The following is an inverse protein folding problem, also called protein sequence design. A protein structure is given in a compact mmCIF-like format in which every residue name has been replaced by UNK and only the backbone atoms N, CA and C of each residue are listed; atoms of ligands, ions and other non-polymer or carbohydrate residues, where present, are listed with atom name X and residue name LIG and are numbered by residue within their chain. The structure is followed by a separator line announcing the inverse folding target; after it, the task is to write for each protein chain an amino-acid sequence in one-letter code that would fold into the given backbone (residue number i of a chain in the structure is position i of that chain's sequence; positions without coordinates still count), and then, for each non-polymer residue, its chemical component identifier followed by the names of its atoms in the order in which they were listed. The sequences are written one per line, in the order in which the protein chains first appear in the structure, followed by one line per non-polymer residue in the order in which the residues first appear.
data_IF_922090658501
#
_entry.id   IF_922090658501
#
_cell.length_a   1.000
_cell.length_b   1.000
_cell.length_c   1.000
_cell.angle_alpha   90.00
_cell.angle_beta   90.00
_cell.angle_gamma   90.00
#
_symmetry.space_group_name_H-M   'P 1'
#
loop_
_entity.id
_entity.type
_entity.pdbx_description
1 polymer ?
#
# COMPACT_ATOMS: atom_id res chain seq x y z
N UNK A 1 5.28 -4.02 4.53
CA UNK A 1 4.09 -4.35 5.92
C UNK A 1 4.35 -3.52 7.11
N UNK A 2 3.23 -2.82 7.44
CA UNK A 2 3.29 -2.32 8.51
C UNK A 2 2.31 -3.09 10.18
N UNK A 3 2.13 -4.28 9.52
CA UNK A 3 1.67 -5.13 10.33
C UNK A 3 2.39 -5.63 11.86
N UNK A 4 3.66 -6.22 10.73
CA UNK A 4 4.61 -6.80 11.85
C UNK A 4 4.47 -8.68 11.49
N UNK A 5 3.27 -9.10 10.38
CA UNK A 5 3.17 -10.51 9.96
C UNK A 5 4.32 -10.90 9.24
N UNK A 6 5.88 -9.83 8.71
CA UNK A 6 6.64 -10.05 7.92
C UNK A 6 6.20 -10.74 6.24
N UNK A 7 5.36 -9.77 5.96
CA UNK A 7 4.94 -9.48 4.81
C UNK A 7 4.43 -11.18 4.54
N UNK A 8 3.39 -11.14 5.48
CA UNK A 8 2.95 -12.61 5.23
C UNK A 8 3.73 -14.10 4.89
N UNK A 9 4.96 -13.83 4.53
CA UNK A 9 6.00 -14.99 4.04
C UNK A 9 6.17 -16.29 4.59
N UNK A 10 5.56 -16.64 5.86
CA UNK A 10 6.00 -17.38 6.62
C UNK A 10 5.43 -18.72 6.08
N UNK A 11 4.51 -18.72 5.84
CA UNK A 11 3.78 -19.96 5.36
C UNK A 11 5.06 -20.84 4.33
N UNK A 12 4.83 -20.00 3.15
CA UNK A 12 5.93 -20.62 2.21
C UNK A 12 7.58 -20.64 2.42
N UNK A 13 7.63 -19.69 3.24
CA UNK A 13 9.03 -19.04 2.95
C UNK A 13 10.25 -18.86 4.77
N UNK A 14 8.99 -19.93 5.55
CA UNK A 14 9.84 -20.10 7.10
C UNK A 14 11.13 -20.88 6.72
N UNK A 15 11.55 -21.36 5.63
CA UNK A 15 12.79 -22.04 5.99
C UNK A 15 13.83 -21.36 5.33
N UNK A 16 13.51 -20.51 4.93
CA UNK A 16 14.60 -20.14 3.68
C UNK A 16 15.55 -18.95 4.85
N UNK A 17 17.01 -19.20 4.44
CA UNK A 17 17.59 -18.22 4.56
C UNK A 17 17.47 -16.78 4.93
N UNK A 18 17.21 -16.44 3.79
CA UNK A 18 16.51 -14.68 3.53
C UNK A 18 15.48 -14.17 4.41
N UNK A 19 14.84 -15.54 4.52
CA UNK A 19 13.52 -15.22 5.60
C UNK A 19 13.99 -15.51 7.45
N UNK A 20 14.89 -16.31 7.22
CA UNK A 20 14.85 -16.41 8.72
C UNK A 20 16.23 -14.78 9.23
N UNK A 21 16.61 -14.57 7.93
CA UNK A 21 17.54 -13.51 8.57
C UNK A 21 16.67 -11.82 8.27
N UNK A 22 15.60 -11.92 7.61
CA UNK A 22 14.89 -10.47 8.05
C UNK A 22 14.02 -10.21 9.07
N UNK A 23 13.77 -11.72 9.67
CA UNK A 23 12.77 -11.97 10.76
C UNK A 23 13.98 -12.19 11.95
N UNK A 24 14.88 -11.82 12.32
CA UNK A 24 15.88 -11.86 13.06
C UNK A 24 16.58 -10.55 13.19
N UNK A 25 16.50 -10.13 11.77
CA UNK A 25 17.34 -8.39 11.47
C UNK A 25 15.85 -7.48 12.01
N UNK A 26 14.35 -7.62 12.00
CA UNK A 26 13.38 -6.77 12.61
C UNK A 26 13.11 -6.99 14.06
N UNK A 27 13.34 -8.24 14.59
CA UNK A 27 13.37 -8.61 15.90
C UNK A 27 14.22 -7.69 16.50
N UNK A 28 15.74 -7.56 16.40
CA UNK A 28 16.76 -6.67 16.83
C UNK A 28 16.88 -5.55 16.29
N UNK A 29 16.30 -4.93 15.51
CA UNK A 29 15.44 -3.50 15.36
C UNK A 29 14.66 -3.32 16.39
N UNK A 30 13.61 -4.00 16.68
CA UNK A 30 12.73 -4.09 17.61
C UNK A 30 13.05 -3.76 19.28
N UNK A 31 13.99 -4.63 19.39
CA UNK A 31 14.79 -4.50 20.73
C UNK A 31 15.98 -3.36 20.84
N UNK A 32 16.37 -3.03 19.73
CA UNK A 32 17.39 -2.07 19.99
C UNK A 32 16.66 -0.34 19.59
N UNK A 33 15.29 -0.42 19.29
CA UNK A 33 14.33 0.65 19.60
C UNK A 33 13.42 0.70 20.91
N UNK A 34 13.47 -0.33 21.79
CA UNK A 34 12.91 -0.65 22.70
C UNK A 34 11.58 -1.14 22.48
N UNK A 35 11.17 -1.87 21.91
CA UNK A 35 10.32 -2.85 21.61
C UNK A 35 10.17 -3.99 22.04
N UNK A 36 9.17 -4.57 22.34
CA UNK A 36 9.22 -6.34 22.88
C UNK A 36 8.54 -7.34 21.80
N UNK A 37 7.79 -6.28 20.84
CA UNK A 37 7.08 -7.27 19.54
C UNK A 37 7.57 -6.11 18.42
N UNK A 38 7.83 -6.93 17.74
CA UNK A 38 8.04 -6.37 16.08
C UNK A 38 6.61 -5.88 15.34
N UNK A 39 5.50 -6.36 15.92
CA UNK A 39 4.31 -5.61 15.73
C UNK A 39 4.32 -4.22 16.11
N UNK A 40 4.57 -4.06 17.66
CA UNK A 40 4.68 -2.57 18.16
C UNK A 40 5.59 -1.78 17.40
N UNK A 41 6.76 -1.95 17.23
CA UNK A 41 7.38 -1.33 16.37
C UNK A 41 6.68 -0.53 14.88
N UNK A 42 6.71 -1.55 14.67
CA UNK A 42 5.77 -1.26 13.00
C UNK A 42 4.65 -0.25 13.20
N UNK A 43 3.50 -0.67 14.26
CA UNK A 43 2.59 0.19 14.34
C UNK A 43 3.16 1.96 15.13
N UNK A 44 4.24 1.74 15.73
CA UNK A 44 4.69 3.25 16.08
C UNK A 44 5.55 3.54 14.74
N UNK A 45 6.05 3.19 13.68
CA UNK A 45 6.42 3.56 12.46
C UNK A 45 4.92 4.35 11.76
N UNK A 46 4.25 3.42 11.81
CA UNK A 46 2.64 4.04 11.07
C UNK A 46 2.60 4.98 11.79
N UNK A 47 2.11 5.37 13.19
CA UNK A 47 1.63 6.35 13.90
C UNK A 47 2.89 7.99 13.59
N UNK A 48 3.73 7.65 13.82
CA UNK A 48 5.57 8.82 12.80
C UNK A 48 4.61 8.94 11.94
N UNK A 49 4.69 7.78 10.76
CA UNK A 49 4.04 8.56 9.18
C UNK A 49 2.81 9.21 9.27
N UNK A 50 1.49 9.09 10.39
CA UNK A 50 0.24 9.25 10.37
C UNK A 50 0.35 10.65 10.74
N UNK A 51 1.19 11.28 12.05
CA UNK A 51 1.39 11.77 12.51
C UNK A 51 2.13 13.24 10.87
N UNK A 52 3.65 12.70 10.40
CA UNK A 52 4.41 13.31 9.47
C UNK A 52 3.24 14.27 8.61
N UNK A 53 2.27 13.14 7.77
CA UNK A 53 0.44 13.58 6.88
C UNK A 53 0.22 14.55 7.62
N UNK A 54 -0.05 14.37 8.69
CA UNK A 54 -1.18 15.22 9.69
C UNK A 54 -0.54 16.19 9.44
N UNK A 55 0.59 16.55 9.78
CA UNK A 55 1.36 18.03 10.08
C UNK A 55 1.55 18.31 8.43
N UNK A 56 1.23 17.82 7.45
CA UNK A 56 1.78 18.88 6.21
C UNK A 56 2.93 17.76 5.13
N UNK A 57 3.16 16.92 5.86
CA UNK A 57 3.91 16.03 5.17
C UNK A 57 3.29 15.34 4.10
N UNK A 58 3.94 14.79 3.00
CA UNK A 58 3.47 14.28 1.96
C UNK A 58 3.88 12.30 1.65
N UNK A 59 2.64 11.42 1.77
CA UNK A 59 3.06 9.88 1.70
C UNK A 59 2.48 9.01 0.44
N UNK A 60 4.14 8.49 -0.15
CA UNK A 60 3.68 7.88 -1.80
C UNK A 60 3.98 6.53 -1.11
N UNK A 61 2.78 5.59 -1.39
CA UNK A 61 2.97 3.98 -0.58
C UNK A 61 2.37 2.94 -1.98
N UNK A 62 3.40 2.02 -2.06
CA UNK A 62 2.97 0.97 -3.16
C UNK A 62 3.30 -0.52 -2.61
N UNK A 63 2.51 -1.54 -3.38
CA UNK A 63 2.47 -2.85 -2.29
C UNK A 63 1.99 -2.86 -1.18
N UNK A 64 2.67 -3.96 -0.57
CA UNK A 64 1.90 -3.92 1.16
C UNK A 64 2.17 -3.04 1.66
N UNK A 65 2.97 -1.75 1.42
CA UNK A 65 2.87 -0.84 2.40
C UNK A 65 1.27 0.21 2.22
N UNK A 66 0.25 -0.42 1.50
CA UNK A 66 -0.76 0.29 1.01
C UNK A 66 -1.78 0.27 1.81
N UNK A 67 -2.13 -1.31 2.34
CA UNK A 67 -3.06 -2.14 2.92
C UNK A 67 -2.67 -2.10 4.41
N UNK A 68 -1.51 -2.84 4.85
CA UNK A 68 -0.60 -2.93 5.78
C UNK A 68 -0.72 -1.35 6.87
N UNK A 69 -1.14 -0.49 6.68
CA UNK A 69 -0.89 1.56 6.90
C UNK A 69 -1.72 0.66 8.00
N UNK A 70 -3.15 1.20 7.00
CA UNK A 70 -4.07 1.18 7.80
C UNK A 70 -4.88 0.03 8.73
N UNK A 71 -4.56 -1.40 7.91
CA UNK A 71 -4.56 -2.28 8.95
C UNK A 71 -4.18 -2.49 10.29
N UNK A 72 -2.64 -1.48 10.71
CA UNK A 72 -1.63 -1.19 11.60
C UNK A 72 -2.31 -0.56 12.30
N UNK A 73 -3.18 0.60 11.62
CA UNK A 73 -3.80 2.20 12.24
C UNK A 73 -4.91 1.63 13.21
N UNK A 74 -5.70 0.49 12.52
CA UNK A 74 -6.39 0.36 13.07
C UNK A 74 -6.23 -0.78 14.82
N UNK A 75 -5.71 -1.49 14.21
CA UNK A 75 -5.24 -2.36 15.20
C UNK A 75 -4.90 -2.20 16.16
N UNK A 76 -4.15 -0.55 16.88
CA UNK A 76 -4.02 -0.08 17.84
C UNK A 76 -4.57 -0.56 18.98
N UNK A 77 -4.04 -0.92 20.04
CA UNK A 77 -3.84 -2.07 21.12
C UNK A 77 -4.63 -3.31 20.49
N UNK A 78 -4.43 -3.50 19.64
CA UNK A 78 -5.43 -4.94 19.19
C UNK A 78 -4.46 -5.76 18.81
N UNK A 79 -4.25 -6.74 19.19
CA UNK A 79 -3.45 -8.23 18.80
C UNK A 79 -3.63 -8.59 17.28
N UNK A 80 -3.74 -8.31 16.12
CA UNK A 80 -3.50 -9.22 15.08
C UNK A 80 -3.13 -10.21 14.49
N UNK A 81 -1.56 -10.16 15.10
CA UNK A 81 -0.37 -11.58 15.15
C UNK A 81 -1.09 -12.96 15.50
N UNK A 82 -0.44 -13.96 15.28
CA UNK A 82 -0.25 -14.97 15.22
C UNK A 82 0.63 -15.83 16.00
N UNK A 83 0.87 -16.82 16.62
CA UNK A 83 1.74 -17.40 17.37
C UNK A 83 3.52 -17.66 16.56
N UNK A 84 3.00 -17.59 15.19
CA UNK A 84 4.01 -17.63 14.69
C UNK A 84 4.65 -16.49 14.27
N UNK A 85 4.14 -15.27 14.56
CA UNK A 85 4.71 -14.22 14.15
C UNK A 85 5.48 -13.33 15.38
N UNK A 86 4.89 -13.32 16.39
CA UNK A 86 5.34 -12.68 17.85
C UNK A 86 5.38 -13.51 18.38
N UNK A 87 4.94 -14.84 18.80
CA UNK A 87 4.76 -16.09 19.61
C UNK A 87 4.06 -16.02 20.37
N UNK A 88 2.73 -14.71 20.70
CA UNK A 88 1.23 -15.18 21.40
C UNK A 88 0.23 -15.63 20.80
N UNK A 89 -0.86 -15.56 21.11
CA UNK A 89 -2.11 -16.02 20.37
C UNK A 89 -2.92 -14.87 20.28
N UNK A 90 -2.95 -14.36 18.58
CA UNK A 90 -3.80 -13.16 18.01
C UNK A 90 -5.41 -13.26 19.25
N UNK A 91 -5.86 -12.03 19.13
CA UNK A 91 -6.92 -11.79 20.07
C UNK A 91 -7.90 -12.23 19.26
N UNK A 92 -8.95 -13.17 20.14
CA UNK A 92 -9.91 -13.85 19.77
C UNK A 92 -11.06 -12.99 19.06
N UNK A 93 -11.20 -11.42 19.42
CA UNK A 93 -12.13 -10.73 18.82
C UNK A 93 -11.45 -9.49 18.39
N UNK A 94 -10.30 -9.74 17.67
CA UNK A 94 -9.69 -8.66 17.39
C UNK A 94 -9.91 -7.74 15.83
N UNK A 95 -11.14 -8.71 15.20
CA UNK A 95 -11.82 -7.75 14.25
C UNK A 95 -12.44 -6.83 14.61
N UNK A 96 -13.86 -7.33 15.95
CA UNK A 96 -14.29 -6.36 15.96
C UNK A 96 -14.00 -5.20 17.09
N UNK A 97 -12.47 -5.08 17.84
CA UNK A 97 -11.66 -4.29 18.22
C UNK A 97 -11.25 -3.20 17.50
N UNK A 98 -11.09 -3.56 15.88
CA UNK A 98 -10.23 -2.87 15.06
C UNK A 98 -11.25 -1.21 15.31
N UNK A 99 -10.73 -0.02 14.89
CA UNK A 99 -10.78 0.94 14.84
C UNK A 99 -10.73 1.65 13.66
N UNK A 100 -11.43 1.76 12.74
CA UNK A 100 -11.44 2.16 11.30
C UNK A 100 -11.67 3.85 11.87
N UNK A 101 -11.74 4.28 12.41
CA UNK A 101 -11.37 6.33 12.46
C UNK A 101 -10.18 6.32 12.54
N UNK A 102 -9.15 5.35 13.30
CA UNK A 102 -7.85 5.73 12.92
C UNK A 102 -7.08 5.55 11.32
N UNK A 103 -8.18 4.95 10.31
CA UNK A 103 -7.33 4.74 9.44
C UNK A 103 -7.62 5.90 8.53
N UNK A 104 -7.05 6.29 7.77
CA UNK A 104 -6.91 7.14 6.85
C UNK A 104 -7.86 6.75 4.99
N UNK A 105 -7.74 5.84 5.01
CA UNK A 105 -8.04 5.35 3.10
C UNK A 105 -9.10 4.66 3.32
N UNK A 106 -9.35 3.16 4.21
CA UNK A 106 -10.33 2.40 4.60
C UNK A 106 -11.01 2.12 5.34
N UNK A 107 -11.93 1.58 5.18
CA UNK A 107 -12.54 1.30 5.97
C UNK A 107 -13.87 0.20 6.05
N UNK A 108 -14.22 -0.66 7.15
CA UNK A 108 -14.85 -1.81 7.16
C UNK A 108 -14.22 -2.95 6.88
N UNK A 109 -12.98 -3.06 6.59
CA UNK A 109 -11.95 -4.23 5.61
C UNK A 109 -12.01 -5.21 6.63
N UNK A 110 -12.08 -6.82 6.69
CA UNK A 110 -11.93 -7.84 7.18
C UNK A 110 -10.40 -8.23 7.24
N UNK A 111 -9.58 -8.24 8.29
CA UNK A 111 -8.21 -9.10 8.69
C UNK A 111 -8.22 -10.34 8.61
N UNK A 112 -7.20 -10.81 8.00
CA UNK A 112 -7.24 -11.97 7.71
C UNK A 112 -6.29 -12.83 8.38
N UNK A 113 -7.17 -14.10 8.95
CA UNK A 113 -6.92 -14.41 10.36
C UNK A 113 -6.14 -15.59 10.07
N UNK A 114 -5.97 -16.22 9.06
CA UNK A 114 -5.11 -17.35 8.49
C UNK A 114 -3.74 -17.24 8.39
N UNK A 115 -3.17 -17.91 9.30
CA UNK A 115 -1.47 -17.21 8.46
C UNK A 115 -0.63 -18.08 7.28
N UNK A 116 -1.61 -19.06 6.87
CA UNK A 116 -0.78 -19.50 5.71
C UNK A 116 -1.90 -18.75 4.12
N UNK A 117 -2.66 -17.57 4.42
CA UNK A 117 -3.12 -16.97 3.90
C UNK A 117 -1.55 -15.53 3.63
N UNK A 118 -1.72 -14.97 2.49
CA UNK A 118 -0.67 -14.39 2.01
C UNK A 118 -1.20 -12.87 2.18
N UNK A 119 -2.39 -12.71 2.25
CA UNK A 119 -2.84 -11.31 2.19
C UNK A 119 -3.27 -10.83 3.81
N UNK A 120 -3.07 -9.91 3.81
CA UNK A 120 -3.65 -9.12 5.46
C UNK A 120 -4.69 -8.78 5.75
N UNK A 121 -5.87 -8.55 4.98
CA UNK A 121 -6.81 -8.28 4.98
C UNK A 121 -7.55 -8.06 3.20
N UNK A 122 -8.90 -7.97 3.22
CA UNK A 122 -10.13 -8.05 2.17
C UNK A 122 -9.64 -6.85 1.38
N UNK A 123 -8.83 -5.94 1.81
CA UNK A 123 -8.89 -4.43 1.03
C UNK A 123 -7.95 -4.99 -0.41
N UNK A 124 -7.34 -5.73 -0.27
CA UNK A 124 -6.13 -6.23 -1.77
C UNK A 124 -7.28 -7.38 -2.63
N UNK A 125 -7.49 -7.29 -3.75
CA UNK A 125 -8.51 -7.90 -4.10
C UNK A 125 -7.61 -8.98 -4.98
N UNK A 126 -6.76 -9.12 -4.83
CA UNK A 126 -5.75 -10.15 -6.14
C UNK A 126 -6.26 -11.33 -6.22
N UNK A 127 -6.51 -11.87 -5.27
CA UNK A 127 -7.27 -13.41 -4.75
C UNK A 127 -8.98 -13.73 -5.61
N UNK A 128 -9.59 -12.58 -5.17
CA UNK A 128 -11.00 -12.67 -5.80
C UNK A 128 -10.90 -11.90 -7.20
N UNK A 129 -10.22 -11.16 -7.88
CA UNK A 129 -10.12 -10.88 -9.24
C UNK A 129 -10.78 -12.08 -9.59
N UNK A 130 -11.38 -11.83 -10.94
CA UNK A 130 -11.80 -12.98 -11.86
C UNK A 130 -10.96 -13.70 -12.31
N UNK A 131 -10.40 -15.05 -12.82
CA UNK A 131 -9.44 -15.87 -14.07
C UNK A 131 -9.26 -15.28 -14.57
N UNK A 132 -10.53 -14.47 -15.48
CA UNK A 132 -9.89 -14.15 -16.96
C UNK A 132 -9.08 -12.87 -17.21
N UNK A 133 -8.81 -12.49 -15.53
CA UNK A 133 -7.78 -11.59 -15.92
C UNK A 133 -6.32 -11.95 -15.95
N UNK A 134 -5.81 -11.53 -16.87
CA UNK A 134 -4.02 -11.82 -16.70
C UNK A 134 -3.51 -10.68 -17.74
N UNK A 135 -1.82 -10.94 -17.22
CA UNK A 135 -0.89 -9.63 -18.16
C UNK A 135 -1.55 -8.94 -19.29
N UNK A 136 -2.28 -9.76 -20.29
CA UNK A 136 -2.64 -9.35 -21.70
C UNK A 136 -3.46 -8.84 -21.94
N UNK A 137 -4.42 -8.41 -20.68
CA UNK A 137 -5.88 -7.86 -20.52
C UNK A 137 -5.94 -7.00 -19.07
N UNK A 138 -5.13 -7.34 -18.54
CA UNK A 138 -4.70 -6.19 -17.41
C UNK A 138 -4.44 -4.43 -17.09
N UNK A 139 -5.40 -3.97 -17.34
CA UNK A 139 -5.39 -2.57 -17.18
C UNK A 139 -6.24 -1.79 -16.52
N UNK A 140 -5.92 -0.21 -16.33
CA UNK A 140 -6.70 0.64 -15.55
C UNK A 140 -6.53 1.84 -16.21
N UNK A 141 -7.92 2.50 -16.07
CA UNK A 141 -8.35 3.42 -16.57
C UNK A 141 -7.38 4.87 -15.65
N UNK A 142 -6.77 5.84 -15.98
CA UNK A 142 -5.84 6.39 -15.42
C UNK A 142 -7.42 8.07 -15.94
N UNK A 143 -7.37 8.56 -15.02
CA UNK A 143 -8.74 9.58 -14.77
C UNK A 143 -7.98 10.88 -14.99
N UNK A 144 -8.63 12.09 -15.99
CA UNK A 144 -8.43 13.02 -16.37
C UNK A 144 -8.96 13.92 -15.43
N UNK A 145 -8.58 14.66 -14.61
CA UNK A 145 -8.99 16.28 -13.78
C UNK A 145 -8.56 17.48 -14.10
N UNK A 146 -9.49 18.72 -13.94
CA UNK A 146 -9.81 19.78 -14.00
C UNK A 146 -8.10 20.45 -13.58
N UNK A 147 -7.20 20.99 -14.29
CA UNK A 147 -6.23 21.69 -13.72
C UNK A 147 -6.12 22.95 -13.13
N UNK A 148 -7.71 23.36 -13.43
CA UNK A 148 -8.38 24.91 -12.46
C UNK A 148 -8.84 24.44 -10.83
N UNK A 149 -10.00 23.25 -10.89
CA UNK A 149 -9.80 22.57 -10.08
C UNK A 149 -9.30 21.72 -8.84
N UNK A 150 -8.54 20.49 -9.63
CA UNK A 150 -8.16 19.81 -9.17
C UNK A 150 -6.46 19.58 -9.30
N UNK A 151 -5.85 20.51 -8.75
CA UNK A 151 -4.28 20.99 -9.40
C UNK A 151 -3.45 19.69 -9.09
N UNK A 152 -3.42 18.73 -7.93
CA UNK A 152 -3.17 17.49 -7.53
C UNK A 152 -3.74 16.51 -8.42
N UNK A 153 -4.43 15.84 -8.31
CA UNK A 153 -5.21 14.66 -9.14
C UNK A 153 -4.30 15.10 -10.49
N UNK A 154 -4.24 16.53 -10.89
CA UNK A 154 -4.03 16.38 -12.60
C UNK A 154 -2.46 16.55 -12.68
N UNK A 155 -1.65 17.04 -11.67
CA UNK A 155 -0.33 16.72 -11.65
C UNK A 155 0.11 15.32 -11.45
N UNK A 156 -0.57 14.32 -10.43
CA UNK A 156 -0.15 12.74 -10.22
C UNK A 156 -0.66 11.87 -11.25
N UNK A 157 -2.13 12.59 -12.58
CA UNK A 157 -2.35 12.17 -13.07
C UNK A 157 -1.02 12.26 -14.52
N UNK A 158 -0.11 13.11 -14.85
CA UNK A 158 0.23 13.60 -15.74
C UNK A 158 1.15 12.30 -16.63
N UNK A 159 0.43 11.73 -17.72
CA UNK A 159 0.99 10.89 -17.88
C UNK A 159 0.55 10.58 -19.45
N UNK A 160 1.08 9.77 -20.55
CA UNK A 160 1.54 9.63 -22.27
C UNK A 160 0.38 8.79 -22.30
N UNK A 161 -0.08 8.19 -21.75
CA UNK A 161 -1.07 7.24 -22.12
C UNK A 161 -2.40 7.33 -20.59
N UNK A 162 -3.30 6.91 -21.33
CA UNK A 162 -4.43 6.98 -20.19
C UNK A 162 -5.16 5.42 -19.96
N UNK A 163 -4.47 4.38 -20.64
CA UNK A 163 -4.75 3.07 -20.09
C UNK A 163 -3.43 2.44 -20.00
N UNK A 164 -3.13 2.31 -18.60
CA UNK A 164 -1.86 1.85 -18.16
C UNK A 164 -1.97 0.08 -17.59
N UNK A 165 -1.37 -0.71 -17.97
CA UNK A 165 -1.22 -1.97 -17.64
C UNK A 165 -0.83 -2.06 -16.14
N UNK A 166 -1.89 -2.83 -15.97
CA UNK A 166 -2.01 -3.38 -14.73
C UNK A 166 -0.69 -4.22 -14.47
N UNK A 167 0.02 -4.15 -12.75
CA UNK A 167 0.93 -5.17 -12.45
C UNK A 167 0.74 -5.24 -11.11
N UNK A 168 1.20 -6.66 -10.62
CA UNK A 168 1.01 -7.51 -9.52
C UNK A 168 1.95 -6.82 -8.06
N UNK A 169 1.43 -7.06 -6.93
CA UNK A 169 2.72 -6.80 -5.87
C UNK A 169 1.81 -7.91 -4.61
N UNK A 170 1.87 -7.19 -3.41
CA UNK A 170 1.38 -7.68 -2.46
C UNK A 170 0.17 -7.34 -1.97
N UNK A 171 -0.07 -5.89 -2.55
CA UNK A 171 -1.34 -4.92 -2.30
C UNK A 171 -1.68 -5.07 -4.35
N UNK A 172 -2.01 -6.25 -4.77
CA UNK A 172 -2.20 -5.64 -6.06
C UNK A 172 -3.29 -4.53 -6.39
N UNK A 173 -4.50 -4.39 -6.38
CA UNK A 173 -5.51 -3.40 -5.99
C UNK A 173 -6.18 -3.14 -4.96
N UNK A 174 -7.50 -2.63 -5.19
CA UNK A 174 -8.05 -1.90 -4.04
C UNK A 174 -9.77 -2.20 -4.35
N UNK A 175 -10.48 -2.93 -3.03
CA UNK A 175 -11.36 -3.20 -3.30
C UNK A 175 -12.34 -1.37 -3.30
N UNK A 176 -12.79 -1.30 -4.35
CA UNK A 176 -14.10 0.27 -4.05
C UNK A 176 -14.46 0.18 -3.02
N UNK A 177 -15.36 -0.92 -2.67
CA UNK A 177 -16.40 -1.00 -1.59
C UNK A 177 -15.88 -0.62 -0.28
N UNK A 178 -14.77 -0.91 0.43
CA UNK A 178 -13.76 -0.28 1.26
C UNK A 178 -13.01 1.31 1.38
N UNK A 179 -12.92 1.89 0.50
CA UNK A 179 -12.38 2.99 -0.04
C UNK A 179 -13.39 3.69 0.56
N UNK A 180 -12.91 4.45 1.64
CA UNK A 180 -13.49 5.93 2.07
C UNK A 180 -14.01 6.81 1.55
N UNK A 181 -15.74 7.70 1.60
CA UNK A 181 -16.27 8.49 0.23
C UNK A 181 -15.33 9.70 0.00
N UNK A 182 -14.30 10.63 0.77
CA UNK A 182 -13.67 11.16 0.53
C UNK A 182 -12.09 10.90 -0.38
N UNK A 183 -12.04 9.03 -0.40
CA UNK A 183 -10.68 9.52 -1.38
C UNK A 183 -10.84 9.96 -2.54
N UNK A 184 -10.32 10.16 -3.18
CA UNK A 184 -9.81 10.32 -5.16
C UNK A 184 -9.54 9.10 -5.32
N UNK A 185 -9.93 8.33 -6.41
CA UNK A 185 -9.75 7.27 -7.26
C UNK A 185 -9.60 8.32 -8.66
N UNK A 186 -7.89 7.81 -8.82
CA UNK A 186 -7.00 8.56 -10.09
C UNK A 186 -7.26 7.71 -10.75
N UNK A 187 -7.20 6.06 -11.04
CA UNK A 187 -6.95 5.18 -11.96
C UNK A 187 -7.74 3.80 -10.84
N UNK A 188 -8.97 2.98 -12.04
CA UNK A 188 -9.68 2.27 -12.10
C UNK A 188 -9.42 1.09 -12.99
N UNK A 189 -9.82 -0.04 -12.57
CA UNK A 189 -9.96 -0.89 -13.17
C UNK A 189 -11.77 -1.23 -13.19
N UNK A 190 -12.54 -0.55 -13.80
CA UNK A 190 -13.80 -0.58 -13.70
C UNK A 190 -14.79 -1.79 -13.90
N UNK A 191 -14.35 -2.94 -14.86
CA UNK A 191 -14.69 -3.90 -15.20
C UNK A 191 -14.36 -5.23 -13.80
N UNK A 192 -13.58 -4.68 -13.37
CA UNK A 192 -12.76 -5.83 -12.17
C UNK A 192 -13.46 -5.21 -10.64
N UNK A 193 -14.23 -3.98 -10.59
CA UNK A 193 -14.78 -3.19 -9.58
C UNK A 193 -13.32 -3.33 -8.46
N UNK A 194 -12.03 -2.41 -9.09
CA UNK A 194 -10.72 -2.17 -8.34
C UNK A 194 -10.59 -0.60 -8.52
N UNK A 195 -10.07 -0.13 -7.42
CA UNK A 195 -9.11 0.81 -7.76
C UNK A 195 -7.73 0.61 -7.61
N UNK A 196 -6.79 1.14 -8.40
CA UNK A 196 -5.36 1.20 -8.27
C UNK A 196 -4.45 2.13 -8.14
N UNK A 197 -5.13 3.53 -8.10
CA UNK A 197 -4.45 4.68 -7.66
C UNK A 197 -5.31 6.16 -7.53
N UNK A 198 -5.12 5.98 -6.27
CA UNK A 198 -5.67 6.86 -4.80
C UNK A 198 -5.34 7.69 -4.63
N UNK A 199 -5.70 8.79 -3.93
CA UNK A 199 -5.11 10.01 -3.38
C UNK A 199 -6.13 10.39 -2.29
N UNK A 200 -5.94 11.09 -1.15
CA UNK A 200 -6.49 12.22 -0.25
C UNK A 200 -5.84 13.14 0.59
N UNK A 201 -6.37 14.21 1.21
CA UNK A 201 -5.89 14.87 2.17
C UNK A 201 -5.82 14.16 3.32
N UNK A 202 -5.53 14.30 4.41
CA UNK A 202 -5.31 13.95 5.86
C UNK A 202 -4.74 15.28 6.73
N UNK A 203 -5.34 15.71 7.49
CA UNK A 203 -5.39 16.80 8.61
C UNK A 203 -4.58 17.99 7.21
N UNK A 204 -3.26 18.58 7.23
CA UNK A 204 -2.47 19.49 6.65
C UNK A 204 -1.78 19.11 5.59
N UNK A 205 -1.57 17.67 5.37
CA UNK A 205 -1.10 16.86 4.08
C UNK A 205 -1.30 16.28 3.16
N UNK A 206 -1.14 15.57 2.20
CA UNK A 206 -1.61 14.29 1.07
C UNK A 206 -0.88 13.00 1.44
N UNK A 207 -1.51 12.49 0.85
CA UNK A 207 -0.98 10.62 0.76
C UNK A 207 -1.54 10.62 -1.10
N UNK A 208 -0.78 9.23 -1.44
CA UNK A 208 -0.86 8.73 -2.68
C UNK A 208 -0.89 7.02 -2.57
N UNK A 209 -1.62 6.14 -2.62
CA UNK A 209 -1.59 4.72 -3.09
C UNK A 209 -1.79 4.29 -4.11
N UNK A 210 -0.14 3.76 -4.43
CA UNK A 210 -0.69 3.01 -5.97
C UNK A 210 -0.45 1.40 -5.85
N UNK A 211 -1.40 0.67 -6.39
CA UNK A 211 -1.21 -1.11 -6.07
C UNK A 211 -0.52 -0.89 -7.17
N UNK A 212 0.23 -2.88 -6.67
CA UNK A 212 1.57 -3.56 -7.47
C UNK A 212 2.41 -2.65 -7.04
N UNK A 213 3.76 -4.00 -7.43
CA UNK A 213 5.12 -3.87 -7.56
C UNK A 213 5.84 -3.25 -8.58
N UNK A 214 5.73 -3.57 -9.53
CA UNK A 214 6.90 -3.00 -10.43
C UNK A 214 6.11 -2.40 -11.55
N UNK A 215 5.51 -1.75 -12.65
CA UNK A 215 5.17 -1.84 -13.91
C UNK A 215 5.63 -2.28 -14.77
N UNK A 216 6.96 -2.68 -15.20
CA UNK A 216 7.33 -3.28 -15.75
C UNK A 216 7.69 -4.75 -15.07
N UNK A 217 7.37 -5.54 -14.46
CA UNK A 217 7.29 -6.40 -14.01
C UNK A 217 6.06 -6.98 -13.64
N UNK A 218 5.09 -7.69 -14.79
CA UNK A 218 3.67 -7.78 -14.53
C UNK A 218 3.51 -8.59 -12.98
N UNK A 219 3.89 -9.80 -12.00
CA UNK A 219 3.66 -10.66 -11.25
C UNK A 219 5.14 -10.06 -10.06
N UNK A 220 6.51 -10.01 -10.47
CA UNK A 220 7.59 -9.65 -9.83
C UNK A 220 7.64 -10.64 -8.83
N UNK A 221 8.25 -12.27 -8.66
CA UNK A 221 8.33 -13.14 -7.99
C UNK A 221 9.46 -12.91 -7.00
N UNK A 222 9.26 -13.60 -5.68
CA UNK A 222 10.62 -13.13 -5.12
C UNK A 222 11.68 -14.11 -5.47
N UNK A 223 13.01 -13.45 -5.88
CA UNK A 223 13.73 -13.93 -6.82
C UNK A 223 14.15 -13.37 -8.59
N UNK A 224 13.53 -12.88 -8.78
CA UNK A 224 12.99 -12.45 -10.22
C UNK A 224 14.56 -11.14 -10.31
N UNK A 225 14.91 -11.13 -11.36
CA UNK A 225 16.22 -10.05 -11.32
C UNK A 225 15.46 -8.61 -11.25
N UNK A 226 16.05 -7.42 -11.16
CA UNK A 226 15.90 -6.55 -10.98
C UNK A 226 15.47 -6.04 -12.33
N UNK A 227 14.44 -4.91 -12.73
CA UNK A 227 13.93 -4.68 -13.87
C UNK A 227 14.90 -3.51 -14.14
N UNK A 228 15.52 -3.70 -15.85
CA UNK A 228 16.32 -2.44 -16.29
C UNK A 228 15.63 -1.50 -16.45
N UNK A 229 15.44 -0.42 -15.52
CA UNK A 229 14.81 0.67 -16.37
C UNK A 229 15.18 1.11 -17.77
N UNK A 230 16.64 1.17 -17.99
CA UNK A 230 16.82 1.56 -19.24
C UNK A 230 16.28 1.09 -20.50
N UNK A 231 15.85 0.36 -20.31
CA UNK A 231 14.74 -0.64 -21.29
C UNK A 231 13.33 -0.07 -21.64
N UNK A 232 12.78 0.50 -20.43
CA UNK A 232 11.82 1.18 -20.02
C UNK A 232 11.58 2.31 -20.31
N UNK A 233 12.22 3.38 -21.16
CA UNK A 233 12.54 5.27 -20.70
C UNK A 233 11.18 5.69 -21.06
N UNK A 234 10.13 4.99 -21.22
CA UNK A 234 8.67 5.84 -21.44
C UNK A 234 7.32 4.76 -21.15
N UNK A 235 7.76 4.22 -19.40
CA UNK A 235 6.69 3.15 -19.17
C UNK A 235 5.95 4.57 -18.59
N UNK A 236 4.39 4.02 -18.87
CA UNK A 236 3.32 4.78 -18.53
C UNK A 236 3.63 4.49 -16.53
N UNK A 237 3.64 3.37 -16.63
CA UNK A 237 3.58 2.91 -14.76
C UNK A 237 4.53 3.73 -14.03
N UNK A 238 6.18 3.55 -14.37
CA UNK A 238 6.83 4.45 -14.18
C UNK A 238 6.77 6.22 -14.24
N UNK A 239 6.28 6.13 -15.20
CA UNK A 239 5.70 7.86 -15.09
C UNK A 239 4.75 8.40 -13.88
N UNK A 240 4.34 7.15 -13.36
CA UNK A 240 3.17 7.56 -12.25
C UNK A 240 3.96 7.40 -10.97
N UNK A 241 4.81 7.03 -10.69
CA UNK A 241 5.89 6.78 -9.46
C UNK A 241 6.69 8.14 -9.89
N UNK A 242 7.22 8.32 -10.53
CA UNK A 242 7.95 9.74 -10.85
C UNK A 242 6.93 10.63 -10.50
N UNK A 243 5.73 10.84 -10.89
CA UNK A 243 5.09 12.24 -10.75
C UNK A 243 5.31 12.31 -8.70
N UNK A 244 4.69 11.32 -8.52
CA UNK A 244 4.82 11.23 -6.64
C UNK A 244 6.27 11.56 -6.49
N UNK A 245 7.08 10.96 -6.69
CA UNK A 245 8.97 11.44 -5.93
C UNK A 245 8.99 13.11 -6.63
N UNK A 246 8.41 13.79 -7.38
CA UNK A 246 8.18 15.34 -7.77
C UNK A 246 7.43 15.94 -7.43
N UNK A 247 6.39 15.54 -6.70
CA UNK A 247 5.00 16.58 -6.32
C UNK A 247 5.85 16.85 -5.00
N UNK A 248 6.70 16.45 -4.02
CA UNK A 248 6.84 17.28 -3.05
C UNK A 248 7.63 18.09 -3.31
N UNK A 249 8.64 18.11 -4.34
CA UNK A 249 9.88 19.48 -4.69
C UNK A 249 8.93 20.66 -5.61
N UNK A 250 7.73 20.49 -5.62
CA UNK A 250 7.23 21.42 -6.33
C UNK A 250 6.69 22.49 -5.55
N UNK A 251 7.84 23.42 -5.35
CA UNK A 251 7.69 24.86 -4.34
C UNK A 251 6.68 26.02 -4.97
N UNK A 252 5.98 26.37 -4.51
CA UNK A 252 5.05 27.25 -4.66
C UNK A 252 5.97 28.69 -5.19
N UNK A 253 6.05 28.50 -6.47
CA UNK A 253 6.56 30.32 -6.71
C UNK A 253 5.97 31.38 -6.21
N UNK A 254 7.02 32.04 -5.40
CA UNK A 254 6.18 33.89 -4.58
C UNK A 254 5.34 34.20 -5.87
N UNK A 255 4.08 34.71 -5.93
CA UNK A 255 3.66 35.72 -6.76
C UNK A 255 4.27 36.68 -6.37
N UNK A 256 5.15 37.30 -7.31
CA UNK A 256 5.55 39.09 -7.71
C UNK A 256 4.60 39.69 -7.39
N UNK A 257 3.75 40.19 -5.91
CA UNK A 257 3.28 41.90 -5.89
C UNK A 257 3.99 42.68 -6.12
#
# INVERSE_FOLDING_TARGET
DFTGQYGKFWAHYRQYPWYKEDVKISEEMAAKLGFSKVSDLKLAVAKKINEFVLGGGYLFAMCSATDSYDVALAADQVDICDVMFDGDPMDPEAQKKLDYSKCMVFTDFKIVTNPVEYEISNIDVTNVRSRAINEANDYFLLFEFSAKWDHIPTMLCQNHEQLIKGFMGQTTAFAEDLIKPNVVIMGENKAANEARYIHGEYGKGFWTFYGGHDPEDYQHKIGDPPTELGLHPNSPGYRLILNNILFPAAKKKKRKT
#
